data_IF_383785441747
#
_entry.id   IF_383785441747
#
_cell.length_a   1.000
_cell.length_b   1.000
_cell.length_c   1.000
_cell.angle_alpha   90.00
_cell.angle_beta   90.00
_cell.angle_gamma   90.00
#
_symmetry.space_group_name_H-M   'P 1'
#
loop_
_entity.id
_entity.type
_entity.pdbx_description
1 polymer ?
#
# COMPACT_ATOMS: atom_id res chain seq x y z
N UNK A 1 0.51 -4.24 -0.65
CA UNK A 1 0.48 -4.46 0.46
C UNK A 1 1.02 -5.58 0.77
N UNK A 2 -0.40 -5.95 1.26
CA UNK A 2 -0.13 -7.94 2.16
C UNK A 2 0.65 -9.01 1.27
N UNK A 3 0.10 -9.03 -0.57
CA UNK A 3 0.42 -9.66 -1.45
C UNK A 3 2.39 -9.39 -1.93
N UNK A 4 2.49 -7.83 -1.49
CA UNK A 4 3.82 -7.62 -1.57
C UNK A 4 4.87 -8.24 -0.55
N UNK A 5 4.45 -8.21 0.65
CA UNK A 5 5.52 -8.62 1.45
C UNK A 5 5.17 -9.96 1.91
N UNK A 6 4.16 -10.55 1.22
CA UNK A 6 4.28 -12.43 1.24
C UNK A 6 4.95 -12.94 0.24
N UNK A 7 5.04 -12.46 -0.96
CA UNK A 7 5.71 -12.73 -1.88
C UNK A 7 7.47 -12.23 -2.14
N UNK A 8 7.77 -11.45 -1.16
CA UNK A 8 8.80 -10.84 -0.34
C UNK A 8 9.63 -10.11 -1.67
N UNK A 9 8.20 -9.17 -2.45
CA UNK A 9 8.60 -8.22 -3.24
C UNK A 9 8.94 -6.91 -3.10
N UNK A 10 8.89 -6.46 -1.84
CA UNK A 10 8.95 -4.90 -1.39
C UNK A 10 10.21 -4.45 -1.57
N UNK A 11 11.50 -5.04 -2.16
CA UNK A 11 12.76 -4.66 -2.72
C UNK A 11 12.99 -4.88 -4.31
N UNK A 12 11.73 -5.30 -4.98
CA UNK A 12 12.20 -5.57 -6.20
C UNK A 12 12.35 -4.05 -7.40
N UNK A 13 11.69 -3.22 -7.02
CA UNK A 13 12.17 -1.99 -7.45
C UNK A 13 13.01 -1.23 -6.23
N UNK A 14 14.04 -0.56 -6.57
CA UNK A 14 14.81 -0.37 -5.48
C UNK A 14 15.02 1.28 -5.41
N UNK A 15 14.65 1.95 -6.35
CA UNK A 15 14.25 3.32 -7.17
C UNK A 15 12.86 3.65 -6.62
N UNK A 16 12.68 5.31 -6.66
CA UNK A 16 11.31 5.85 -6.63
C UNK A 16 11.73 7.35 -6.97
N UNK A 17 10.08 7.88 -7.92
CA UNK A 17 9.39 7.00 -9.11
C UNK A 17 9.29 5.78 -9.20
N UNK A 18 10.98 5.65 -10.29
CA UNK A 18 10.60 5.18 -11.36
C UNK A 18 11.04 3.57 -10.55
N UNK A 19 11.22 2.76 -11.50
CA UNK A 19 11.55 0.77 -11.30
C UNK A 19 11.89 0.83 -12.06
N UNK A 20 13.88 0.27 -11.77
CA UNK A 20 14.80 0.28 -12.33
C UNK A 20 15.30 1.60 -13.93
N UNK A 21 15.01 2.30 -13.16
CA UNK A 21 15.17 3.77 -13.99
C UNK A 21 14.11 4.34 -14.99
N UNK A 22 12.81 3.41 -14.78
CA UNK A 22 11.81 3.39 -15.98
C UNK A 22 10.27 3.58 -15.50
N UNK A 23 9.35 4.46 -15.91
CA UNK A 23 8.13 4.21 -14.95
C UNK A 23 7.22 2.80 -15.28
N UNK A 24 7.48 1.99 -16.54
CA UNK A 24 6.67 1.29 -17.21
C UNK A 24 7.81 0.19 -17.29
N UNK A 25 8.26 -0.40 -16.35
CA UNK A 25 9.49 -1.70 -16.10
C UNK A 25 8.53 -3.03 -17.11
N UNK A 26 9.05 -3.91 -17.59
CA UNK A 26 8.92 -5.23 -18.16
C UNK A 26 8.72 -5.86 -16.53
N UNK A 27 7.32 -6.34 -16.68
CA UNK A 27 6.33 -6.87 -16.03
C UNK A 27 5.73 -8.36 -16.53
N UNK A 28 5.76 -9.31 -15.56
CA UNK A 28 5.35 -10.52 -15.79
C UNK A 28 3.69 -10.74 -14.64
N UNK A 29 2.66 -10.33 -15.21
CA UNK A 29 1.32 -10.21 -14.11
C UNK A 29 0.56 -11.51 -13.85
N UNK A 30 0.55 -12.44 -15.01
CA UNK A 30 0.17 -13.67 -15.50
C UNK A 30 1.26 -14.39 -13.96
N UNK A 31 2.34 -14.80 -14.24
CA UNK A 31 3.37 -15.16 -13.08
C UNK A 31 2.90 -14.40 -11.82
N UNK A 32 2.82 -12.61 -11.56
CA UNK A 32 3.08 -12.53 -10.51
C UNK A 32 1.70 -12.24 -9.79
N UNK A 33 0.58 -12.78 -10.51
CA UNK A 33 -1.21 -13.05 -9.30
C UNK A 33 -1.50 -14.38 -9.75
N UNK A 34 -1.02 -15.36 -9.62
CA UNK A 34 -1.17 -16.75 -9.39
C UNK A 34 -1.73 -16.78 -8.09
N UNK A 35 -2.49 -17.57 -7.55
CA UNK A 35 -2.86 -17.86 -6.51
C UNK A 35 -2.84 -19.09 -5.66
N UNK A 36 -2.99 -20.22 -6.69
CA UNK A 36 -2.70 -21.55 -6.25
C UNK A 36 -0.78 -22.16 -6.61
N UNK A 37 -0.44 -22.18 -5.43
CA UNK A 37 0.75 -22.29 -5.47
C UNK A 37 1.68 -21.77 -4.22
N UNK A 38 2.63 -22.02 -3.62
CA UNK A 38 3.25 -21.82 -2.10
C UNK A 38 3.52 -19.94 -2.98
N UNK A 39 3.80 -19.38 -2.23
CA UNK A 39 3.95 -18.01 -1.84
C UNK A 39 5.43 -17.59 -2.24
N UNK A 40 5.94 -16.60 -2.94
CA UNK A 40 7.19 -16.91 -3.28
C UNK A 40 7.99 -17.64 -4.59
N UNK A 41 6.74 -18.35 -4.89
CA UNK A 41 7.43 -19.58 -5.88
C UNK A 41 6.23 -19.39 -7.43
N UNK A 42 6.64 -19.45 -8.46
CA UNK A 42 6.71 -19.73 -10.19
C UNK A 42 5.55 -20.92 -9.78
N UNK A 43 4.59 -21.09 -11.13
CA UNK A 43 3.89 -22.32 -11.30
C UNK A 43 4.54 -23.67 -11.30
N UNK A 44 5.56 -23.81 -11.73
CA UNK A 44 6.36 -24.73 -12.10
C UNK A 44 7.54 -25.02 -10.33
N UNK A 45 7.09 -24.72 -9.37
CA UNK A 45 7.35 -24.80 -7.97
C UNK A 45 9.35 -23.93 -7.93
N UNK A 46 9.56 -23.36 -9.10
CA UNK A 46 10.63 -22.74 -9.06
C UNK A 46 10.16 -21.19 -8.54
N UNK A 47 11.95 -20.32 -7.99
CA UNK A 47 11.30 -19.01 -7.60
C UNK A 47 10.61 -18.37 -8.60
N UNK A 48 10.01 -17.12 -7.62
CA UNK A 48 9.41 -16.00 -8.82
C UNK A 48 10.46 -15.05 -9.41
N UNK A 49 10.28 -14.87 -10.68
CA UNK A 49 11.10 -14.43 -11.52
C UNK A 49 11.22 -12.30 -11.14
N UNK A 50 11.90 -12.23 -11.48
CA UNK A 50 12.17 -10.29 -11.22
C UNK A 50 11.13 -9.46 -11.92
N UNK A 51 10.70 -9.74 -12.91
CA UNK A 51 9.64 -9.47 -13.85
C UNK A 51 8.13 -9.80 -13.06
N UNK A 52 8.01 -10.86 -12.34
CA UNK A 52 7.00 -11.17 -11.67
C UNK A 52 6.82 -10.40 -10.17
N UNK A 53 7.81 -10.15 -9.76
CA UNK A 53 7.93 -9.54 -8.57
C UNK A 53 7.96 -8.03 -8.48
N UNK A 54 8.53 -7.39 -9.86
CA UNK A 54 8.50 -6.22 -10.31
C UNK A 54 7.55 -5.93 -10.41
N UNK A 55 6.22 -6.85 -11.03
CA UNK A 55 4.74 -6.19 -11.42
C UNK A 55 4.06 -6.28 -9.56
N UNK A 56 4.81 -7.14 -9.33
CA UNK A 56 3.78 -7.28 -7.82
C UNK A 56 4.41 -5.92 -7.12
N UNK A 57 5.30 -5.54 -6.69
CA UNK A 57 5.55 -4.08 -6.17
C UNK A 57 5.06 -2.48 -6.92
N UNK A 58 5.18 -2.92 -8.41
CA UNK A 58 4.74 -2.11 -9.09
C UNK A 58 2.81 -1.58 -9.19
N UNK A 59 2.42 -3.23 -8.92
CA UNK A 59 1.06 -2.49 -8.67
C UNK A 59 0.93 -2.26 -7.12
N UNK A 60 1.44 -2.51 -6.56
CA UNK A 60 1.77 -2.21 -5.05
C UNK A 60 1.42 -0.59 -5.33
N UNK A 61 2.35 0.08 -6.00
CA UNK A 61 3.00 1.48 -5.77
C UNK A 61 1.84 2.35 -6.76
N UNK A 62 1.18 1.86 -7.64
CA UNK A 62 -0.46 2.30 -7.90
C UNK A 62 -1.47 2.07 -7.75
N UNK A 63 -1.45 1.30 -6.73
CA UNK A 63 -2.82 0.88 -5.40
C UNK A 63 -2.64 2.23 -4.60
N UNK A 64 -1.36 2.62 -4.12
CA UNK A 64 -1.08 3.39 -2.73
C UNK A 64 -1.35 4.71 -3.55
N UNK A 65 -0.93 4.85 -4.44
CA UNK A 65 -1.49 6.63 -5.17
C UNK A 65 -2.87 6.43 -5.34
N UNK A 66 -3.49 5.68 -6.17
CA UNK A 66 -5.04 5.46 -5.73
C UNK A 66 -5.87 5.47 -4.87
N UNK A 67 -5.31 5.21 -3.46
CA UNK A 67 -5.63 5.13 -2.15
C UNK A 67 -5.42 6.39 -1.67
N UNK A 68 -4.40 6.98 -1.62
CA UNK A 68 -3.57 8.20 -1.31
C UNK A 68 -5.12 9.29 -2.11
N UNK A 69 -5.24 9.33 -3.58
CA UNK A 69 -6.00 10.22 -3.81
C UNK A 69 -7.88 9.83 -3.43
N UNK A 70 -8.26 8.47 -3.05
CA UNK A 70 -9.25 8.50 -2.68
C UNK A 70 -9.52 9.14 -1.48
N UNK A 71 -8.75 8.24 -0.36
CA UNK A 71 -8.73 8.64 1.04
C UNK A 71 -8.66 10.52 1.19
N UNK A 72 -7.47 10.76 0.64
CA UNK A 72 -7.29 12.33 0.15
C UNK A 72 -8.74 12.97 0.30
N UNK A 73 -9.04 12.83 -1.22
CA UNK A 73 -10.57 13.69 -1.46
C UNK A 73 -11.64 13.26 -0.10
N UNK A 74 -11.87 12.13 0.01
CA UNK A 74 -12.41 11.41 1.76
C UNK A 74 -12.29 12.64 2.46
N UNK A 75 -10.98 12.58 2.95
CA UNK A 75 -10.67 13.21 4.03
C UNK A 75 -11.18 14.74 3.92
N UNK A 76 -10.71 15.00 2.66
CA UNK A 76 -10.88 16.79 2.57
C UNK A 76 -12.65 17.15 2.57
N UNK A 77 -13.46 16.15 1.94
CA UNK A 77 -14.95 16.56 1.97
C UNK A 77 -15.38 16.24 3.49
N UNK A 78 -15.06 15.25 4.57
CA UNK A 78 -15.00 15.26 5.73
C UNK A 78 -14.92 16.20 6.82
N UNK A 79 -13.77 16.92 6.51
CA UNK A 79 -13.38 18.33 7.45
C UNK A 79 -14.19 19.44 7.12
N UNK A 80 -15.40 19.46 6.03
CA UNK A 80 -16.70 20.81 6.16
C UNK A 80 -17.57 20.37 7.25
N UNK A 81 -17.77 18.73 7.47
CA UNK A 81 -18.83 18.38 8.89
C UNK A 81 -18.16 18.83 10.04
N UNK A 82 -18.70 19.34 11.02
CA UNK A 82 -17.74 19.46 12.40
C UNK A 82 -17.93 18.38 12.99
N UNK A 83 -18.88 17.46 13.43
CA UNK A 83 -18.72 16.01 13.90
C UNK A 83 -17.91 15.25 13.25
N UNK A 84 -17.57 15.44 11.93
CA UNK A 84 -16.50 14.57 11.36
C UNK A 84 -15.28 15.00 11.70
N UNK A 85 -15.01 16.45 11.84
CA UNK A 85 -13.87 17.07 11.43
C UNK A 85 -12.08 16.77 12.15
N UNK A 86 -12.53 15.73 13.27
CA UNK A 86 -11.46 15.40 14.22
C UNK A 86 -11.00 14.22 13.20
N UNK A 87 -12.07 13.09 13.27
CA UNK A 87 -11.41 12.15 12.47
C UNK A 87 -11.11 12.48 10.91
N UNK A 88 -11.29 13.12 9.94
CA UNK A 88 -10.70 13.81 9.08
C UNK A 88 -9.23 14.44 9.34
N UNK A 89 -9.11 15.07 10.18
CA UNK A 89 -7.50 15.40 10.45
C UNK A 89 -6.63 14.37 10.61
N UNK A 90 -7.05 12.99 11.78
CA UNK A 90 -6.74 11.90 12.04
C UNK A 90 -6.31 10.85 10.87
N UNK A 91 -7.42 11.15 9.58
CA UNK A 91 -7.08 10.40 8.56
C UNK A 91 -6.21 10.83 7.61
N UNK A 92 -6.06 12.27 7.66
CA UNK A 92 -4.80 13.00 7.19
C UNK A 92 -3.60 13.15 7.15
N UNK A 93 -3.41 12.58 9.03
CA UNK A 93 -1.93 12.38 9.61
C UNK A 93 -1.58 11.15 9.43
N UNK A 94 -2.46 10.26 9.57
CA UNK A 94 -2.61 8.80 9.37
C UNK A 94 -1.95 8.12 7.76
N UNK A 95 -2.55 9.08 6.66
CA UNK A 95 -2.77 9.10 5.23
C UNK A 95 -1.06 9.33 4.87
N UNK A 96 -1.04 10.46 5.39
CA UNK A 96 0.56 10.92 4.89
C UNK A 96 1.93 10.38 5.67
N UNK A 97 1.80 9.45 6.96
CA UNK A 97 2.44 8.79 7.62
C UNK A 97 2.34 7.77 7.08
N UNK A 98 1.83 6.72 6.45
CA UNK A 98 1.44 5.74 5.81
C UNK A 98 2.23 5.88 4.45
N UNK A 99 2.40 6.81 3.73
CA UNK A 99 2.73 6.98 2.33
C UNK A 99 4.40 7.33 3.02
N UNK A 100 4.68 8.22 3.55
CA UNK A 100 5.92 8.35 4.50
C UNK A 100 6.81 7.57 4.71
N UNK A 101 6.03 6.39 5.56
CA UNK A 101 6.86 5.06 6.06
C UNK A 101 7.06 4.08 4.65
N UNK A 102 6.37 4.30 3.94
CA UNK A 102 5.97 3.13 2.70
C UNK A 102 7.68 3.93 1.61
N UNK A 103 7.50 4.84 1.49
CA UNK A 103 8.90 5.25 1.03
C UNK A 103 10.10 5.13 1.73
N UNK A 104 9.91 5.31 2.92
CA UNK A 104 11.30 4.81 3.74
C UNK A 104 11.44 3.52 3.79
N UNK A 105 10.52 3.07 3.86
CA UNK A 105 11.18 1.54 3.66
C UNK A 105 11.74 1.35 2.55
N UNK A 106 11.33 1.73 1.32
CA UNK A 106 12.29 1.45 0.11
C UNK A 106 13.80 2.07 0.27
N UNK A 107 13.63 3.38 0.47
CA UNK A 107 15.10 4.08 0.64
C UNK A 107 16.16 3.93 1.54
N UNK A 108 15.43 3.28 2.72
CA UNK A 108 16.14 3.06 3.83
C UNK A 108 16.54 1.30 4.23
N UNK A 109 16.31 0.60 2.50
CA UNK A 109 16.12 -0.94 2.55
C UNK A 109 15.54 -1.85 3.51
N UNK A 110 14.58 -1.68 3.57
CA UNK A 110 13.25 -2.41 4.28
C UNK A 110 13.57 -2.66 5.60
N UNK A 111 13.87 -1.74 6.71
CA UNK A 111 14.08 -1.60 8.52
C UNK A 111 13.03 -2.58 8.91
N UNK A 112 13.64 -3.74 9.77
CA UNK A 112 12.00 -4.05 10.07
C UNK A 112 11.39 -3.09 10.78
N UNK A 113 11.63 -2.23 11.45
CA UNK A 113 10.74 -1.62 12.64
C UNK A 113 9.96 -0.20 11.56
N UNK A 114 10.37 0.00 10.51
CA UNK A 114 9.96 0.85 9.46
C UNK A 114 8.64 -0.18 9.20
N UNK A 115 9.08 -1.67 8.49
CA UNK A 115 8.03 -2.50 7.93
C UNK A 115 6.88 -2.92 9.08
N UNK A 116 7.41 -2.81 10.11
CA UNK A 116 6.07 -3.06 11.31
C UNK A 116 5.33 -1.77 11.61
N UNK A 117 6.39 -0.59 11.65
CA UNK A 117 5.26 0.58 11.39
C UNK A 117 4.28 1.04 10.20
N UNK A 118 5.05 0.88 9.20
CA UNK A 118 3.79 0.77 7.93
C UNK A 118 3.01 0.15 8.04
N UNK A 119 2.92 -1.26 8.68
CA UNK A 119 1.54 -2.02 8.49
C UNK A 119 0.61 -1.95 9.86
N UNK A 120 1.07 -1.57 10.61
CA UNK A 120 0.62 -0.75 11.82
C UNK A 120 -0.32 0.21 11.34
N UNK A 121 0.02 1.49 10.73
CA UNK A 121 -0.64 2.52 10.41
C UNK A 121 -1.44 1.92 9.24
N UNK A 122 -1.29 0.88 8.44
CA UNK A 122 -2.58 0.77 7.20
C UNK A 122 -3.59 -0.08 8.17
N UNK A 123 -2.93 -0.33 9.42
CA UNK A 123 -4.60 -1.23 10.25
C UNK A 123 -4.99 -0.10 10.63
N UNK A 124 -4.20 1.05 10.88
CA UNK A 124 -5.02 1.97 11.64
C UNK A 124 -5.79 3.14 10.95
N UNK A 125 -5.20 3.03 9.45
CA UNK A 125 -6.07 3.35 8.59
C UNK A 125 -7.54 2.96 8.31
N UNK A 126 -7.82 1.15 8.30
CA UNK A 126 -8.64 0.72 8.58
C UNK A 126 -9.88 0.94 9.32
N UNK A 127 -9.05 0.77 10.41
CA UNK A 127 -10.05 1.36 12.04
C UNK A 127 -10.75 2.95 11.46
N UNK A 128 -9.83 3.73 11.25
CA UNK A 128 -10.43 5.00 10.83
C UNK A 128 -11.92 4.82 9.99
N UNK A 129 -11.45 4.42 8.71
CA UNK A 129 -13.06 4.02 8.02
C UNK A 129 -13.89 3.24 8.67
N UNK A 130 -13.72 2.09 9.51
CA UNK A 130 -14.58 1.60 9.41
C UNK A 130 -15.40 2.52 10.85
N UNK A 131 -14.78 3.01 11.65
CA UNK A 131 -15.13 4.25 12.82
C UNK A 131 -15.88 5.14 12.04
N UNK A 132 -15.77 5.95 10.82
CA UNK A 132 -16.12 6.71 9.99
C UNK A 132 -17.29 6.39 9.25
N UNK A 133 -17.47 5.12 8.56
CA UNK A 133 -18.53 4.62 7.80
C UNK A 133 -19.88 4.01 9.27
N UNK A 134 -19.47 3.84 10.19
CA UNK A 134 -19.95 3.36 11.56
C UNK A 134 -21.50 4.89 11.92
N UNK A 135 -20.43 6.19 11.84
CA UNK A 135 -20.74 7.15 12.26
C UNK A 135 -21.68 8.18 10.96
N UNK A 136 -21.37 7.24 9.74
CA UNK A 136 -22.25 8.09 8.78
C UNK A 136 -23.62 7.15 8.56
N UNK A 137 -23.57 5.76 8.64
CA UNK A 137 -24.47 4.88 8.39
C UNK A 137 -25.44 4.86 9.54
N UNK A 138 -24.89 5.24 10.98
CA UNK A 138 -26.05 5.16 11.95
C UNK A 138 -26.70 6.80 11.71
N UNK A 139 -26.26 7.18 11.13
CA UNK A 139 -26.92 8.80 11.47
C UNK A 139 -28.36 8.82 10.19
N UNK A 140 -28.63 7.26 10.05
CA UNK A 140 -29.76 7.53 9.31
C UNK A 140 -30.85 6.86 10.33
#
# INVERSE_FOLDING_TARGET
GGWTSTNYAALACTDFPTCHGVFLPEMDFKDAFHLVRELGQSADGGALTLASITAIQWSHRVGALITLIYLGILALAILKYWQLKRLGIVLVIVLCTQIALGIANLILHLPLVLAVAHNFTAGLLVIILVMLNSKITGAK
#
